data_IF_955918187453
#
_entry.id   IF_955918187453
#
_cell.length_a   1.000
_cell.length_b   1.000
_cell.length_c   1.000
_cell.angle_alpha   90.00
_cell.angle_beta   90.00
_cell.angle_gamma   90.00
#
_symmetry.space_group_name_H-M   'P 1'
#
loop_
_entity.id
_entity.type
_entity.pdbx_description
1 polymer ?
#
# COMPACT_ATOMS: atom_id res chain seq x y z
N UNK A 1 0.91 3.77 17.35
CA UNK A 1 -0.41 2.87 16.18
C UNK A 1 0.01 4.06 15.29
N UNK A 2 -0.04 3.32 14.30
CA UNK A 2 0.00 4.34 12.79
C UNK A 2 -1.72 4.46 12.40
N UNK A 3 -2.35 5.09 12.52
CA UNK A 3 -3.48 5.53 12.65
C UNK A 3 -4.32 6.66 11.65
N UNK A 4 -3.12 6.10 10.57
CA UNK A 4 -3.47 6.72 9.21
C UNK A 4 -4.61 6.48 8.28
N UNK A 5 -5.60 5.39 8.49
CA UNK A 5 -6.76 5.07 7.95
C UNK A 5 -8.21 5.32 8.84
N UNK A 6 -7.90 5.69 10.32
CA UNK A 6 -9.07 5.94 11.01
C UNK A 6 -8.83 7.77 11.07
N UNK A 7 -8.23 8.50 10.99
CA UNK A 7 -7.86 9.79 10.01
C UNK A 7 -8.48 10.02 8.96
N UNK A 8 -8.76 8.97 8.05
CA UNK A 8 -8.84 9.05 6.69
C UNK A 8 -10.73 8.95 6.53
N UNK A 9 -11.39 8.06 7.61
CA UNK A 9 -12.51 7.64 8.24
C UNK A 9 -13.28 9.11 8.50
N UNK A 10 -12.13 9.69 9.77
CA UNK A 10 -12.90 10.92 10.05
C UNK A 10 -12.63 12.04 9.42
N UNK A 11 -12.15 12.07 8.41
CA UNK A 11 -12.18 12.91 7.46
C UNK A 11 -12.88 13.51 6.12
N UNK A 12 -13.50 12.23 6.15
CA UNK A 12 -14.86 11.96 5.38
C UNK A 12 -16.30 12.09 6.19
N UNK A 13 -16.05 12.28 7.50
CA UNK A 13 -17.05 12.98 7.92
C UNK A 13 -16.86 14.51 9.04
N UNK A 14 -15.74 15.28 9.19
CA UNK A 14 -14.93 16.36 9.54
C UNK A 14 -15.77 17.74 8.29
N UNK A 15 -16.19 18.08 9.26
CA UNK A 15 -17.27 19.33 9.37
C UNK A 15 -16.40 20.16 8.95
N UNK A 16 -15.88 21.22 8.32
CA UNK A 16 -15.22 22.40 8.38
C UNK A 16 -15.73 23.33 9.87
N UNK A 17 -17.13 23.32 10.47
CA UNK A 17 -17.62 24.34 11.35
C UNK A 17 -17.68 23.63 12.36
N UNK A 18 -17.65 22.50 12.97
CA UNK A 18 -16.93 21.39 14.09
C UNK A 18 -16.03 20.53 13.99
N UNK A 19 -14.74 20.54 14.02
CA UNK A 19 -13.53 19.61 13.58
C UNK A 19 -14.05 18.54 14.66
N UNK A 20 -13.92 17.60 14.47
CA UNK A 20 -13.87 16.60 15.02
C UNK A 20 -12.38 16.33 15.65
N UNK A 21 -13.03 16.19 17.14
CA UNK A 21 -11.35 15.99 18.28
C UNK A 21 -10.34 14.90 17.61
N UNK A 22 -9.18 15.17 18.14
CA UNK A 22 -7.97 14.28 17.69
C UNK A 22 -8.05 13.18 18.20
N UNK A 23 -8.26 11.91 17.24
CA UNK A 23 -7.82 10.73 17.17
C UNK A 23 -6.21 10.76 17.65
N UNK A 24 -5.69 9.54 18.49
CA UNK A 24 -6.56 8.62 19.47
C UNK A 24 -6.85 9.62 20.86
N UNK A 25 -8.00 9.39 21.13
CA UNK A 25 -8.51 10.16 22.47
C UNK A 25 -7.68 9.37 23.65
N UNK A 26 -7.12 10.31 24.06
CA UNK A 26 -6.09 10.43 25.33
C UNK A 26 -7.07 10.02 26.75
N UNK A 27 -7.75 10.08 26.61
CA UNK A 27 -8.48 10.16 28.18
C UNK A 27 -10.62 9.25 27.96
N UNK A 28 -11.23 9.21 29.27
CA UNK A 28 -13.03 9.63 28.70
C UNK A 28 -13.48 10.30 28.34
N UNK A 29 -12.72 11.65 28.36
CA UNK A 29 -13.64 13.02 28.12
C UNK A 29 -13.18 13.13 26.44
N UNK A 30 -12.28 12.56 26.13
CA UNK A 30 -11.82 13.02 24.78
C UNK A 30 -12.63 11.69 24.10
N UNK A 31 -12.42 11.02 24.49
CA UNK A 31 -13.41 10.07 23.71
C UNK A 31 -15.10 9.90 23.60
N UNK A 32 -15.35 10.48 24.46
CA UNK A 32 -16.76 10.66 24.74
C UNK A 32 -17.19 12.14 23.92
N UNK A 33 -16.43 12.79 24.26
CA UNK A 33 -16.68 13.89 22.81
C UNK A 33 -16.02 13.59 21.15
N UNK A 34 -15.22 12.37 20.90
CA UNK A 34 -14.83 11.91 19.61
C UNK A 34 -16.27 11.12 19.04
N UNK A 35 -16.90 10.08 20.32
CA UNK A 35 -18.54 9.65 19.89
C UNK A 35 -19.53 10.44 19.50
N UNK A 36 -19.67 11.40 20.51
CA UNK A 36 -20.78 12.52 20.11
C UNK A 36 -20.57 13.23 19.31
N UNK A 37 -19.18 13.61 18.43
CA UNK A 37 -19.01 14.07 16.99
C UNK A 37 -19.20 13.20 16.06
N UNK A 38 -19.05 11.90 16.41
CA UNK A 38 -19.64 11.34 15.18
C UNK A 38 -20.67 11.11 15.10
N UNK A 39 -21.65 10.79 15.90
CA UNK A 39 -23.28 10.90 16.36
C UNK A 39 -23.82 12.22 15.35
N UNK A 40 -23.14 13.10 15.88
CA UNK A 40 -23.94 14.49 15.72
C UNK A 40 -23.44 14.96 13.93
N UNK A 41 -22.41 14.51 13.24
CA UNK A 41 -21.51 14.67 12.23
C UNK A 41 -23.03 13.98 11.03
N UNK A 42 -22.91 14.96 9.74
CA UNK A 42 -23.68 14.94 8.90
C UNK A 42 -23.66 13.43 7.98
N UNK A 43 -22.37 12.42 8.61
CA UNK A 43 -22.23 11.45 7.83
C UNK A 43 -23.65 10.47 7.88
N UNK A 44 -23.33 8.91 6.58
CA UNK A 44 -24.07 8.38 6.71
C UNK A 44 -24.11 7.32 7.75
N UNK A 45 -25.58 6.85 8.44
CA UNK A 45 -25.28 5.71 9.02
C UNK A 45 -24.26 4.91 8.98
N UNK A 46 -23.69 4.19 7.88
CA UNK A 46 -23.02 2.92 8.05
C UNK A 46 -21.57 3.47 8.11
N UNK A 47 -21.12 4.99 7.66
CA UNK A 47 -20.06 5.46 7.72
C UNK A 47 -20.08 5.96 9.38
N UNK A 48 -20.90 6.16 10.57
CA UNK A 48 -21.13 6.45 11.67
C UNK A 48 -20.75 4.91 12.50
N UNK A 49 -21.33 4.10 12.16
CA UNK A 49 -21.62 2.55 12.94
C UNK A 49 -19.99 2.02 12.20
N UNK A 50 -19.54 2.39 11.19
CA UNK A 50 -18.20 1.86 11.34
C UNK A 50 -16.85 2.41 11.86
N UNK A 51 -17.03 4.04 11.68
CA UNK A 51 -16.60 4.46 13.05
C UNK A 51 -16.27 3.98 14.75
N UNK A 52 -17.44 3.96 15.28
CA UNK A 52 -17.71 3.42 16.05
C UNK A 52 -17.58 1.83 16.35
N UNK A 53 -17.69 1.51 15.35
CA UNK A 53 -17.14 -0.05 15.63
C UNK A 53 -15.61 -0.24 15.20
N UNK A 54 -15.10 0.91 14.58
CA UNK A 54 -13.38 0.91 15.04
C UNK A 54 -13.66 1.46 16.39
N UNK A 55 -13.65 2.25 17.08
CA UNK A 55 -13.43 2.50 18.12
C UNK A 55 -14.09 1.37 19.78
N UNK A 56 -14.59 0.75 19.38
CA UNK A 56 -15.15 -0.06 19.82
C UNK A 56 -14.00 -1.33 20.39
N UNK A 57 -13.48 -2.01 18.87
CA UNK A 57 -12.47 -2.89 18.96
C UNK A 57 -10.84 -1.88 20.02
N UNK A 58 -11.21 -0.91 19.88
CA UNK A 58 -9.40 -0.32 20.46
C UNK A 58 -10.11 -0.15 21.52
N UNK A 59 -11.09 0.28 22.60
CA UNK A 59 -11.63 0.50 23.45
C UNK A 59 -11.47 -1.22 24.38
N UNK A 60 -11.32 -2.34 23.09
CA UNK A 60 -11.65 -3.68 23.78
C UNK A 60 -13.52 -3.94 24.49
N UNK A 61 -14.38 -3.37 24.12
CA UNK A 61 -15.65 -3.05 24.42
C UNK A 61 -16.53 -3.86 23.55
N UNK A 62 -16.30 -5.13 23.97
CA UNK A 62 -16.46 -6.47 23.85
C UNK A 62 -18.27 -6.41 23.17
N UNK A 63 -19.17 -5.78 24.51
CA UNK A 63 -20.57 -5.70 24.18
C UNK A 63 -21.05 -4.45 22.83
N UNK A 64 -19.95 -3.58 23.16
CA UNK A 64 -20.40 -2.46 21.79
C UNK A 64 -20.14 -3.16 20.70
N UNK A 65 -18.94 -3.65 20.73
CA UNK A 65 -18.50 -4.64 19.57
C UNK A 65 -19.28 -5.46 18.56
N UNK A 66 -20.15 -6.39 19.60
CA UNK A 66 -20.92 -7.39 19.23
C UNK A 66 -22.92 -6.61 18.49
N UNK A 67 -22.64 -5.72 19.53
CA UNK A 67 -24.03 -4.84 18.93
C UNK A 67 -23.62 -4.23 17.48
N UNK A 68 -22.91 -3.64 17.21
CA UNK A 68 -22.44 -2.93 16.19
C UNK A 68 -21.70 -3.35 15.08
N UNK A 69 -21.54 -4.72 14.94
CA UNK A 69 -21.04 -6.14 14.46
C UNK A 69 -22.09 -6.38 13.82
N UNK A 70 -23.53 -6.11 14.27
CA UNK A 70 -24.45 -6.94 13.92
C UNK A 70 -25.29 -6.36 13.11
N UNK A 71 -24.98 -4.79 12.74
CA UNK A 71 -25.75 -3.75 12.20
C UNK A 71 -24.52 -3.21 10.99
N UNK A 72 -23.52 -3.63 10.88
CA UNK A 72 -22.54 -3.72 9.80
C UNK A 72 -22.74 -4.77 8.53
N UNK A 73 -22.62 -4.40 7.21
CA UNK A 73 -22.57 -5.25 6.41
C UNK A 73 -21.70 -5.97 6.55
N UNK A 74 -21.29 -7.12 5.83
CA UNK A 74 -20.41 -8.17 5.63
C UNK A 74 -18.74 -7.45 5.15
N UNK A 75 -19.25 -6.38 4.32
CA UNK A 75 -18.41 -5.48 3.77
C UNK A 75 -17.22 -4.41 4.20
N UNK A 76 -18.07 -3.88 5.08
CA UNK A 76 -17.99 -2.96 5.97
C UNK A 76 -17.58 -2.99 6.92
N UNK A 77 -17.41 -4.72 7.74
CA UNK A 77 -16.94 -5.23 8.82
C UNK A 77 -15.51 -5.62 8.61
N UNK A 78 -15.38 -6.54 7.34
CA UNK A 78 -13.77 -6.85 7.03
C UNK A 78 -13.33 -5.34 6.61
N UNK A 79 -13.59 -4.39 5.88
CA UNK A 79 -13.08 -3.19 5.98
C UNK A 79 -12.44 -2.91 7.10
N UNK A 80 -13.39 -2.89 8.14
CA UNK A 80 -12.60 -1.54 9.50
C UNK A 80 -11.55 -2.62 10.07
N UNK A 81 -12.39 -4.34 10.01
CA UNK A 81 -11.09 -4.87 10.75
C UNK A 81 -9.83 -5.17 9.84
N UNK A 82 -9.63 -4.88 8.35
CA UNK A 82 -8.44 -4.83 7.66
C UNK A 82 -7.89 -3.54 8.16
N UNK A 83 -8.27 -2.25 8.86
CA UNK A 83 -7.83 -1.04 8.61
C UNK A 83 -7.11 -1.46 10.34
N UNK A 84 -8.08 -1.64 11.36
CA UNK A 84 -6.95 -2.12 12.63
C UNK A 84 -6.31 -3.03 12.64
N UNK A 85 -5.87 -4.06 11.62
CA UNK A 85 -4.75 -5.05 11.58
C UNK A 85 -4.03 -4.26 10.84
N UNK A 86 -4.09 -2.80 9.95
CA UNK A 86 -2.86 -2.45 9.51
C UNK A 86 -2.19 -1.33 10.79
N UNK A 87 -3.19 -0.85 11.75
CA UNK A 87 -2.68 -0.20 12.40
C UNK A 87 -1.85 -0.74 13.58
N UNK A 88 -2.26 -2.12 13.88
CA UNK A 88 -1.75 -2.98 14.58
C UNK A 88 -0.31 -3.57 13.76
N UNK A 89 -0.06 -2.84 12.60
CA UNK A 89 1.16 -3.77 11.46
C UNK A 89 0.86 -5.40 11.15
N UNK A 90 -0.23 -5.32 11.25
CA UNK A 90 -0.73 -7.08 11.15
C UNK A 90 -0.90 -7.46 9.74
N UNK A 91 -0.07 -7.04 8.42
CA UNK A 91 -0.05 -7.27 7.59
C UNK A 91 -0.66 -8.14 6.94
N UNK A 92 -0.43 -9.45 7.21
CA UNK A 92 -1.09 -10.61 6.48
C UNK A 92 -2.84 -10.87 6.77
N UNK A 93 -3.28 -10.48 8.59
CA UNK A 93 -4.49 -10.00 8.63
C UNK A 93 -4.95 -9.30 7.96
N UNK A 94 -4.25 -7.98 7.83
CA UNK A 94 -5.08 -6.72 6.66
C UNK A 94 -5.53 -7.30 5.60
N UNK A 95 -4.48 -7.65 4.85
CA UNK A 95 -4.69 -8.36 3.45
C UNK A 95 -5.59 -9.21 3.02
N UNK A 96 -5.68 -10.45 4.75
CA UNK A 96 -7.23 -11.25 4.70
C UNK A 96 -7.95 -10.53 4.36
N UNK A 97 -8.77 -9.56 5.25
CA UNK A 97 -9.57 -8.78 5.32
C UNK A 97 -9.87 -7.72 3.98
N UNK A 98 -8.97 -6.94 3.84
CA UNK A 98 -8.96 -5.77 3.10
C UNK A 98 -9.11 -6.45 1.56
N UNK A 99 -8.85 -8.12 1.37
CA UNK A 99 -9.04 -8.63 -0.26
C UNK A 99 -10.77 -9.34 -0.36
N UNK A 100 -11.21 -9.27 0.87
CA UNK A 100 -12.39 -10.18 0.75
C UNK A 100 -13.44 -8.79 -0.43
N UNK A 101 -13.65 -10.42 -1.51
CA UNK A 101 -14.97 -9.54 -2.55
C UNK A 101 -15.77 -8.36 -1.83
N UNK A 102 -16.54 -8.44 -1.16
CA UNK A 102 -17.65 -7.42 -0.69
C UNK A 102 -16.87 -6.05 -0.10
N UNK A 103 -15.32 -5.88 0.45
CA UNK A 103 -14.53 -5.00 0.11
C UNK A 103 -14.51 -3.68 -0.63
N UNK A 104 -15.49 -2.80 -0.74
CA UNK A 104 -15.25 -1.51 -1.62
C UNK A 104 -14.71 -0.55 -0.66
N UNK A 105 -13.57 -0.49 -0.16
CA UNK A 105 -12.37 0.30 0.01
C UNK A 105 -11.98 1.54 -0.90
N UNK A 106 -12.80 2.78 -0.37
CA UNK A 106 -12.24 3.95 -1.57
C UNK A 106 -10.62 4.11 -1.21
N UNK A 107 -9.98 3.80 -0.06
CA UNK A 107 -8.40 4.21 0.40
C UNK A 107 -7.91 3.07 -0.40
N UNK A 108 -7.50 2.82 -1.29
CA UNK A 108 -6.98 1.18 -2.08
C UNK A 108 -5.78 1.98 -1.76
N UNK A 109 -5.26 3.15 -2.36
CA UNK A 109 -3.83 3.72 -2.40
C UNK A 109 -2.92 3.94 -1.21
N UNK A 110 -3.84 4.58 -0.28
CA UNK A 110 -3.28 4.82 1.20
C UNK A 110 -3.25 3.43 1.82
N UNK A 111 -3.79 2.29 1.43
CA UNK A 111 -3.61 0.84 2.09
C UNK A 111 -2.87 0.06 1.51
N UNK A 112 -1.97 0.52 0.16
CA UNK A 112 -1.22 0.07 -0.53
C UNK A 112 -0.06 0.51 -0.31
N UNK A 113 0.32 1.96 0.63
CA UNK A 113 1.26 2.62 1.08
C UNK A 113 1.36 1.99 2.82
N UNK A 114 -0.03 2.14 3.50
CA UNK A 114 0.49 1.23 4.68
C UNK A 114 0.72 -0.29 4.85
N UNK A 115 0.55 -0.86 3.91
CA UNK A 115 1.31 -2.48 3.44
C UNK A 115 2.54 -2.06 3.68
N UNK A 116 3.34 -1.69 2.73
CA UNK A 116 4.33 -1.33 2.28
C UNK A 116 5.19 -0.73 3.80
N UNK A 117 4.45 -0.06 4.96
CA UNK A 117 4.80 0.75 5.91
C UNK A 117 5.20 -0.51 6.99
N UNK A 118 3.81 -1.43 6.48
CA UNK A 118 3.78 -2.35 8.18
C UNK A 118 4.62 -4.09 7.35
N UNK A 119 5.73 -3.55 6.39
CA UNK A 119 6.89 -4.20 5.97
C UNK A 119 5.83 -5.54 4.87
N UNK A 120 5.01 -5.64 4.38
CA UNK A 120 4.24 -6.52 3.94
C UNK A 120 5.03 -7.13 3.13
N UNK A 121 5.23 -8.84 3.21
CA UNK A 121 5.23 -9.51 2.05
C UNK A 121 5.39 -9.09 0.65
N UNK A 122 6.18 -9.00 -0.12
CA UNK A 122 6.05 -8.61 -2.05
C UNK A 122 5.07 -9.54 -2.33
N UNK A 123 4.06 -11.30 -1.56
CA UNK A 123 3.33 -11.86 -2.19
C UNK A 123 2.14 -10.88 -1.54
N UNK A 124 1.74 -10.53 -0.62
CA UNK A 124 0.58 -9.69 0.25
C UNK A 124 0.31 -8.64 -0.30
N UNK A 125 1.39 -7.56 -1.20
CA UNK A 125 1.20 -6.56 -1.64
C UNK A 125 0.37 -6.70 -3.20
N UNK A 126 1.02 -7.62 -3.79
CA UNK A 126 0.79 -8.28 -4.95
C UNK A 126 -0.64 -8.76 -4.59
N UNK A 127 -0.83 -9.76 -4.30
CA UNK A 127 -2.42 -9.74 -4.05
C UNK A 127 -3.63 -8.88 -3.46
N UNK A 128 -2.90 -8.05 -3.12
CA UNK A 128 -4.13 -6.33 -2.74
C UNK A 128 -3.84 -5.92 -4.25
N UNK A 129 -2.90 -5.56 -4.60
CA UNK A 129 -3.26 -4.92 -6.08
C UNK A 129 -4.25 -5.84 -6.87
N UNK A 130 -3.92 -7.00 -7.25
CA UNK A 130 -4.17 -8.00 -8.11
C UNK A 130 -5.88 -8.11 -7.52
N UNK A 131 -6.42 -8.05 -6.44
CA UNK A 131 -7.72 -8.49 -5.89
C UNK A 131 -8.10 -6.54 -6.11
N UNK A 132 -7.49 -5.65 -5.96
CA UNK A 132 -8.70 -4.90 -5.31
C UNK A 132 -7.93 -3.36 -6.55
N UNK A 133 -7.18 -3.73 -7.37
CA UNK A 133 -6.60 -2.67 -8.60
C UNK A 133 -6.51 -1.26 -8.58
N UNK A 134 -5.59 -0.89 -6.97
CA UNK A 134 -5.53 0.57 -6.89
C UNK A 134 -4.73 1.47 -7.97
N UNK A 135 -5.20 2.37 -8.03
CA UNK A 135 -4.43 3.16 -9.14
C UNK A 135 -2.74 3.40 -8.39
N UNK A 136 -1.76 2.92 -9.92
CA UNK A 136 -0.87 2.87 -9.62
C UNK A 136 -0.17 4.37 -10.43
N UNK A 137 -0.55 5.38 -10.07
CA UNK A 137 -0.52 6.81 -10.47
C UNK A 137 0.16 7.67 -10.47
N UNK A 138 1.00 7.27 -9.32
CA UNK A 138 2.19 8.38 -8.69
C UNK A 138 3.31 7.58 -8.15
N UNK A 139 4.24 7.96 -8.59
CA UNK A 139 5.87 7.27 -8.57
C UNK A 139 5.93 6.14 -7.14
N UNK A 140 5.53 6.40 -6.01
CA UNK A 140 5.38 5.96 -5.14
C UNK A 140 4.78 4.58 -4.95
N UNK A 141 3.90 4.47 -5.66
CA UNK A 141 2.91 3.06 -5.52
C UNK A 141 3.73 2.29 -6.98
N UNK A 142 4.25 2.89 -7.39
CA UNK A 142 5.01 2.27 -8.83
C UNK A 142 6.22 1.62 -8.22
N UNK A 143 6.85 2.41 -7.27
CA UNK A 143 8.30 1.86 -6.43
C UNK A 143 7.86 0.62 -5.80
N UNK A 144 6.64 0.48 -5.35
CA UNK A 144 6.38 -0.50 -4.34
C UNK A 144 5.78 -1.45 -4.92
N UNK A 145 4.66 -1.60 -6.16
CA UNK A 145 4.61 -2.55 -6.90
C UNK A 145 5.90 -2.90 -7.89
N UNK A 146 6.68 -2.49 -7.74
CA UNK A 146 8.19 -2.80 -9.13
C UNK A 146 8.99 -3.26 -7.68
N UNK A 147 8.66 -2.72 -7.16
CA UNK A 147 9.99 -3.70 -5.80
C UNK A 147 9.43 -5.00 -5.36
N UNK A 148 7.55 -5.08 -5.18
CA UNK A 148 7.15 -6.32 -4.95
C UNK A 148 7.41 -7.22 -6.14
N UNK A 149 7.64 -6.98 -7.31
CA UNK A 149 7.38 -8.22 -8.20
C UNK A 149 9.18 -8.27 -8.67
N UNK A 150 10.06 -7.50 -8.34
CA UNK A 150 11.16 -7.81 -8.27
C UNK A 150 11.80 -8.82 -7.59
N UNK A 151 11.17 -8.77 -6.07
CA UNK A 151 11.33 -10.24 -5.16
C UNK A 151 10.86 -11.38 -5.43
N UNK A 152 9.78 -10.94 -6.23
CA UNK A 152 9.42 -12.53 -6.90
C UNK A 152 9.87 -13.48 -8.16
N UNK A 153 10.15 -11.88 -9.19
CA UNK A 153 11.26 -12.48 -10.48
C UNK A 153 11.50 -10.98 -10.67
N UNK A 154 12.99 -10.67 -11.23
CA UNK A 154 13.28 -9.64 -12.07
C UNK A 154 12.82 -9.71 -13.24
N UNK A 155 12.36 -10.52 -13.86
CA UNK A 155 11.69 -10.33 -15.42
C UNK A 155 10.64 -10.38 -14.89
N UNK A 156 9.58 -10.53 -14.18
CA UNK A 156 8.29 -10.07 -14.38
C UNK A 156 8.43 -8.46 -13.88
N UNK A 157 9.18 -7.74 -13.12
CA UNK A 157 9.11 -6.87 -13.22
C UNK A 157 9.33 -5.62 -14.50
N UNK A 158 10.33 -6.43 -14.95
CA UNK A 158 10.93 -5.65 -16.81
C UNK A 158 9.56 -5.97 -17.50
N UNK A 159 8.95 -7.04 -17.52
CA UNK A 159 7.88 -7.55 -18.22
C UNK A 159 6.88 -6.23 -18.36
N UNK A 160 6.25 -6.47 -16.96
CA UNK A 160 5.68 -4.90 -16.88
C UNK A 160 5.91 -3.88 -17.37
N UNK A 161 7.23 -3.35 -16.72
CA UNK A 161 7.68 -1.81 -17.13
C UNK A 161 7.85 -2.25 -19.23
N UNK A 162 7.74 -3.23 -19.85
CA UNK A 162 7.92 -3.16 -21.11
C UNK A 162 6.24 -3.36 -22.15
N UNK A 163 4.94 -3.48 -20.80
CA UNK A 163 3.88 -3.54 -20.70
C UNK A 163 2.96 -1.75 -20.86
N UNK A 164 3.99 -1.06 -19.83
CA UNK A 164 3.79 0.11 -20.08
C UNK A 164 3.90 1.37 -21.39
N UNK A 165 3.60 2.37 -20.87
CA UNK A 165 4.02 3.49 -22.31
C UNK A 165 5.18 3.68 -22.48
N UNK A 166 5.89 3.88 -23.79
CA UNK A 166 6.44 3.62 -24.13
C UNK A 166 7.38 5.18 -23.45
N UNK A 167 6.92 6.29 -23.19
CA UNK A 167 7.20 7.21 -22.93
C UNK A 167 8.03 7.26 -20.98
N UNK A 168 6.78 6.36 -20.60
CA UNK A 168 7.75 5.57 -18.82
C UNK A 168 8.14 4.83 -18.99
N UNK A 169 8.80 4.16 -20.05
CA UNK A 169 9.76 2.74 -19.39
C UNK A 169 11.35 2.89 -19.12
N UNK A 170 11.98 4.04 -19.55
CA UNK A 170 13.05 4.53 -19.23
C UNK A 170 13.49 4.64 -17.91
N UNK A 171 12.39 5.91 -17.04
CA UNK A 171 12.02 6.05 -15.98
C UNK A 171 11.91 4.96 -15.15
N UNK A 172 10.68 3.94 -15.01
CA UNK A 172 10.94 3.58 -14.52
C UNK A 172 11.45 2.00 -14.42
N UNK A 173 12.36 1.62 -15.38
CA UNK A 173 13.80 0.93 -15.80
C UNK A 173 14.88 1.27 -14.44
N UNK A 174 14.76 3.15 -14.71
CA UNK A 174 15.88 3.31 -13.99
C UNK A 174 15.49 3.16 -12.26
N UNK A 175 14.23 3.45 -12.19
CA UNK A 175 13.66 2.88 -10.98
C UNK A 175 13.88 1.46 -10.25
N UNK A 176 13.94 0.29 -11.71
CA UNK A 176 13.86 -0.86 -11.01
C UNK A 176 15.58 -1.34 -10.39
N UNK A 177 16.39 -0.73 -11.52
CA UNK A 177 18.26 -0.73 -11.41
C UNK A 177 18.20 0.24 -10.02
N UNK A 178 17.80 1.40 -9.35
CA UNK A 178 17.75 1.76 -8.10
C UNK A 178 17.37 0.82 -7.05
N UNK A 179 15.94 0.76 -6.82
CA UNK A 179 15.54 -0.41 -5.98
C UNK A 179 16.70 -2.15 -6.13
N UNK A 180 17.08 -2.22 -7.18
CA UNK A 180 17.90 -3.77 -6.34
C UNK A 180 19.32 -3.21 -6.29
N UNK A 181 20.14 -1.95 -6.47
CA UNK A 181 21.24 -1.34 -5.94
C UNK A 181 21.18 -1.25 -4.48
N UNK A 182 20.01 -0.73 -4.21
CA UNK A 182 19.70 -0.61 -2.45
C UNK A 182 19.30 -1.41 -2.18
N UNK A 183 18.87 -2.70 -2.15
CA UNK A 183 18.82 -3.94 -1.85
C UNK A 183 19.91 -4.84 -1.99
N UNK A 184 21.04 -4.28 -2.72
CA UNK A 184 21.99 -5.25 -2.85
C UNK A 184 21.99 -6.45 -3.63
N UNK A 185 21.05 -6.42 -4.32
CA UNK A 185 20.29 -7.82 -5.29
C UNK A 185 21.23 -7.65 -6.35
N UNK A 186 22.79 -8.32 -6.26
CA UNK A 186 23.70 -8.46 -7.50
C UNK A 186 23.19 -9.23 -8.59
N UNK A 187 23.14 -10.14 -7.84
CA UNK A 187 22.36 -11.65 -8.87
C UNK A 187 21.07 -11.59 -9.86
N UNK A 188 19.99 -10.38 -9.15
CA UNK A 188 19.02 -9.88 -9.78
C UNK A 188 19.24 -8.55 -11.07
N UNK A 189 20.24 -8.11 -10.52
CA UNK A 189 21.34 -7.17 -11.45
C UNK A 189 22.10 -7.74 -12.70
N UNK A 190 22.57 -8.81 -12.11
CA UNK A 190 23.01 -10.02 -13.35
C UNK A 190 22.49 -10.63 -14.55
N UNK A 191 21.19 -11.14 -13.78
CA UNK A 191 20.01 -11.47 -14.72
C UNK A 191 19.32 -10.83 -15.24
N UNK A 192 19.36 -9.17 -14.91
CA UNK A 192 18.69 -8.54 -15.42
C UNK A 192 19.60 -7.77 -16.99
N UNK A 193 20.87 -7.99 -16.23
CA UNK A 193 21.47 -7.20 -17.80
C UNK A 193 22.24 -8.52 -18.83
N UNK A 194 21.61 -9.64 -18.09
CA UNK A 194 21.67 -10.83 -19.51
C UNK A 194 20.24 -10.88 -19.94
N UNK A 195 19.63 -10.38 -19.71
CA UNK A 195 18.27 -10.06 -20.72
C UNK A 195 18.25 -9.88 -21.53
N UNK A 196 17.52 -10.28 -23.02
CA UNK A 196 17.45 -9.38 -24.46
C UNK A 196 16.92 -8.28 -24.14
N UNK A 197 17.92 -7.14 -23.77
CA UNK A 197 17.41 -5.75 -23.73
C UNK A 197 17.25 -4.85 -25.45
N UNK A 198 16.26 -4.21 -24.99
CA UNK A 198 16.44 -3.59 -26.54
C UNK A 198 17.63 -2.33 -26.69
N UNK A 199 17.79 -1.60 -27.40
CA UNK A 199 18.82 -0.68 -27.09
C UNK A 199 18.62 0.49 -26.80
N UNK A 200 17.36 0.78 -26.66
CA UNK A 200 16.91 2.15 -25.63
C UNK A 200 17.14 1.17 -23.93
N UNK A 201 16.58 0.48 -23.82
CA UNK A 201 16.37 -0.21 -22.45
C UNK A 201 18.37 -0.20 -21.61
N UNK A 202 18.62 -0.58 -22.90
CA UNK A 202 20.92 -0.99 -22.63
C UNK A 202 21.43 0.70 -22.46
N UNK A 203 20.99 1.84 -23.34
CA UNK A 203 21.46 3.34 -23.32
C UNK A 203 21.00 3.72 -21.63
N UNK A 204 19.69 3.29 -21.10
CA UNK A 204 19.52 3.60 -19.89
C UNK A 204 19.94 3.19 -18.72
N UNK A 205 20.59 1.50 -19.23
CA UNK A 205 21.45 1.13 -17.86
C UNK A 205 23.01 1.87 -18.06
N UNK A 206 23.95 2.06 -19.06
CA UNK A 206 24.52 2.80 -19.54
C UNK A 206 24.65 4.29 -18.84
N UNK A 207 23.62 4.56 -18.89
CA UNK A 207 23.43 6.63 -18.29
C UNK A 207 22.83 6.30 -16.81
N UNK A 208 23.46 5.32 -16.25
CA UNK A 208 23.20 5.08 -14.59
C UNK A 208 24.45 5.56 -14.09
N UNK A 209 24.82 6.55 -13.00
CA UNK A 209 25.75 6.94 -12.79
C UNK A 209 26.40 6.07 -11.85
N UNK A 210 26.29 4.65 -11.60
CA UNK A 210 26.61 3.84 -10.46
C UNK A 210 27.77 2.81 -10.69
N UNK A 211 28.89 2.88 -9.84
CA UNK A 211 30.41 2.26 -9.98
C UNK A 211 29.51 0.75 -9.89
N UNK A 212 28.57 0.21 -8.88
CA UNK A 212 28.22 -1.53 -9.15
C UNK A 212 27.80 -1.60 -10.28
N UNK A 213 26.81 -0.59 -10.78
CA UNK A 213 26.58 -1.29 -12.37
C UNK A 213 27.71 -1.48 -13.31
N UNK A 214 28.69 -0.33 -13.70
CA UNK A 214 29.61 -0.10 -14.74
C UNK A 214 30.38 -1.63 -14.75
N UNK A 215 30.73 -2.43 -13.70
CA UNK A 215 31.76 -3.36 -13.88
C UNK A 215 31.00 -4.55 -14.76
N UNK A 216 29.54 -4.80 -14.50
CA UNK A 216 28.99 -5.51 -15.09
C UNK A 216 28.46 -5.38 -16.35
N UNK A 217 28.04 -3.94 -16.74
CA UNK A 217 28.40 -3.54 -18.22
C UNK A 217 28.78 -3.90 -18.99
N UNK A 218 30.17 -3.71 -18.49
CA UNK A 218 31.64 -3.95 -19.23
C UNK A 218 31.98 -5.28 -19.53
N UNK A 219 31.36 -6.22 -18.55
CA UNK A 219 31.83 -7.50 -18.40
C UNK A 219 31.13 -8.07 -19.94
N UNK A 220 29.43 -7.64 -19.98
CA UNK A 220 28.56 -8.12 -20.69
C UNK A 220 29.39 -8.01 -22.05
N UNK A 221 29.82 -6.44 -22.44
CA UNK A 221 30.03 -6.38 -23.51
C UNK A 221 31.39 -6.91 -24.07
N UNK A 222 32.30 -7.38 -23.54
CA UNK A 222 33.05 -7.88 -23.46
C UNK A 222 32.76 -9.88 -24.03
N UNK A 223 32.21 -10.26 -23.53
CA UNK A 223 31.42 -11.34 -24.23
C UNK A 223 30.63 -11.32 -25.32
N UNK A 224 29.79 -10.34 -25.73
CA UNK A 224 29.03 -10.19 -26.72
C UNK A 224 29.64 -9.43 -28.27
N UNK A 225 31.07 -8.88 -27.80
CA UNK A 225 32.05 -8.56 -29.15
C UNK A 225 32.75 -9.71 -29.39
#
# INVERSE_FOLDING_TARGET
>A
MFDLLFESLVNEIDDPTDPVPAYPPLNDSTYMTLYNAIIRSDATALNKSKLLYYLAIVEDNNRACRHLQALLPQGARHEIEGYIALDRLDAKTAVAHLCYPSVASSFKTRILVALDICSASSSAILTFIRSKHPALDIPELLSIYLKALADVSVYAAVDYIRCCNPADRSSLLSTLVFLLLEGNRLHDLIRLINMELSADEYSVLKAIPDEGLRPLLTMRDSYIS
#
